data_IF_245303558083
#
_entry.id   IF_245303558083
#
_cell.length_a   1.000
_cell.length_b   1.000
_cell.length_c   1.000
_cell.angle_alpha   90.00
_cell.angle_beta   90.00
_cell.angle_gamma   90.00
#
_symmetry.space_group_name_H-M   'P 1'
#
loop_
_entity.id
_entity.type
_entity.pdbx_description
1 polymer ?
#
# COMPACT_ATOMS: atom_id res chain seq x y z
N UNK A 1 -18.98 -18.28 -9.90
CA UNK A 1 -17.43 -17.12 -9.83
C UNK A 1 -17.16 -17.19 -11.47
N UNK A 2 -16.84 -15.89 -11.86
CA UNK A 2 -16.41 -15.73 -13.05
C UNK A 2 -14.76 -15.92 -12.96
N UNK A 3 -14.31 -15.96 -13.92
CA UNK A 3 -12.33 -15.68 -13.45
C UNK A 3 -12.48 -13.93 -13.33
N UNK A 4 -13.05 -13.31 -13.68
CA UNK A 4 -12.42 -12.11 -13.77
C UNK A 4 -13.22 -11.14 -12.01
N UNK A 5 -14.40 -11.95 -11.88
CA UNK A 5 -14.77 -11.92 -10.45
C UNK A 5 -14.01 -12.49 -9.53
N UNK A 6 -13.45 -13.26 -9.50
CA UNK A 6 -12.45 -13.90 -8.80
C UNK A 6 -11.09 -13.32 -8.52
N UNK A 7 -10.76 -13.03 -9.64
CA UNK A 7 -9.49 -12.15 -9.96
C UNK A 7 -9.56 -11.15 -8.86
N UNK A 8 -10.56 -10.08 -9.26
CA UNK A 8 -11.39 -9.19 -8.64
C UNK A 8 -11.38 -9.12 -6.67
N UNK A 9 -11.76 -10.31 -6.80
CA UNK A 9 -12.01 -10.75 -4.72
C UNK A 9 -11.02 -10.80 -4.66
N UNK A 10 -9.84 -10.98 -4.92
CA UNK A 10 -8.18 -11.64 -4.57
C UNK A 10 -7.14 -10.09 -4.33
N UNK A 11 -7.27 -10.03 -5.18
CA UNK A 11 -7.37 -8.27 -5.32
C UNK A 11 -7.54 -7.14 -3.86
N UNK A 12 -8.84 -7.57 -3.74
CA UNK A 12 -9.66 -6.71 -2.19
C UNK A 12 -9.40 -7.55 -1.23
N UNK A 13 -8.89 -9.18 -1.35
CA UNK A 13 -8.44 -9.05 0.00
C UNK A 13 -6.73 -8.84 0.22
N UNK A 14 -5.91 -8.76 -0.91
CA UNK A 14 -4.52 -8.07 -0.68
C UNK A 14 -5.06 -6.82 -0.33
N UNK A 15 -5.83 -5.95 -0.77
CA UNK A 15 -6.17 -4.44 -0.49
C UNK A 15 -6.43 -4.41 1.22
N UNK A 16 -7.08 -5.63 1.94
CA UNK A 16 -7.31 -5.58 3.16
C UNK A 16 -6.23 -5.83 4.17
N UNK A 17 -5.16 -6.84 3.50
CA UNK A 17 -4.14 -6.83 4.41
C UNK A 17 -3.12 -5.94 3.88
N UNK A 18 -2.75 -5.46 2.79
CA UNK A 18 -1.86 -4.13 3.40
C UNK A 18 -2.59 -2.72 4.13
N UNK A 19 -3.59 -3.09 4.27
CA UNK A 19 -4.09 -2.01 5.42
C UNK A 19 -4.23 -2.33 6.55
N UNK A 20 -3.90 -4.04 6.94
CA UNK A 20 -3.92 -5.04 8.28
C UNK A 20 -2.33 -4.32 8.60
N UNK A 21 -1.50 -4.61 7.96
CA UNK A 21 0.12 -4.79 7.82
C UNK A 21 0.51 -3.24 8.37
N UNK A 22 0.48 -2.17 7.84
CA UNK A 22 0.46 -0.65 7.94
C UNK A 22 0.08 -0.25 9.34
N UNK A 23 -1.67 -0.94 9.49
CA UNK A 23 -2.14 -0.37 10.90
C UNK A 23 -1.10 -1.37 12.05
N UNK A 24 -0.94 -2.57 11.70
CA UNK A 24 0.67 -3.26 12.95
C UNK A 24 1.29 -1.88 12.93
N UNK A 25 2.09 -2.26 12.31
CA UNK A 25 3.65 -1.56 12.31
C UNK A 25 3.29 -0.15 12.95
N UNK A 26 2.21 0.74 12.63
CA UNK A 26 2.06 2.21 13.09
C UNK A 26 2.01 1.41 14.27
N UNK A 27 1.01 0.40 15.11
CA UNK A 27 0.87 0.34 16.88
C UNK A 27 1.87 -0.66 17.45
N UNK A 28 2.90 -1.11 16.45
CA UNK A 28 3.53 -2.01 17.06
C UNK A 28 5.32 -1.32 16.63
N UNK A 29 5.05 -0.71 15.96
CA UNK A 29 6.55 -0.59 15.30
C UNK A 29 7.11 -0.98 13.66
N UNK A 30 8.08 -0.77 13.06
CA UNK A 30 7.75 -1.30 11.64
C UNK A 30 8.84 -2.09 11.99
N UNK A 31 10.15 -2.56 12.73
CA UNK A 31 11.34 -3.49 13.13
C UNK A 31 10.26 -4.46 14.58
N UNK A 32 9.05 -4.12 14.76
CA UNK A 32 8.45 -5.50 16.15
C UNK A 32 8.05 -6.69 14.56
N UNK A 33 8.19 -7.80 15.67
CA UNK A 33 8.23 -9.12 14.78
C UNK A 33 6.65 -9.61 15.80
N UNK A 34 6.04 -10.23 14.90
CA UNK A 34 5.04 -11.15 15.77
C UNK A 34 5.74 -12.66 16.47
N UNK A 35 5.08 -12.32 17.98
CA UNK A 35 5.58 -13.41 18.68
C UNK A 35 6.02 -15.39 17.76
N UNK A 36 5.12 -15.28 17.11
CA UNK A 36 4.70 -16.59 16.21
C UNK A 36 6.20 -16.97 15.05
N UNK A 37 6.02 -15.47 14.47
CA UNK A 37 6.99 -15.29 13.03
C UNK A 37 8.35 -14.39 13.64
N UNK A 38 9.45 -14.77 14.22
CA UNK A 38 10.29 -14.06 15.60
C UNK A 38 11.73 -13.33 14.09
N UNK A 39 11.55 -13.93 12.92
CA UNK A 39 11.79 -13.84 11.90
C UNK A 39 11.43 -12.83 10.95
N UNK A 40 10.39 -12.10 11.27
CA UNK A 40 9.42 -11.65 10.18
C UNK A 40 9.15 -10.25 10.82
N UNK A 41 10.02 -8.88 10.35
CA UNK A 41 9.54 -7.50 10.77
C UNK A 41 7.53 -7.08 10.06
N UNK A 42 7.11 -6.26 10.90
CA UNK A 42 6.24 -5.54 10.34
C UNK A 42 6.83 -4.94 8.90
N UNK A 43 8.49 -4.44 8.75
CA UNK A 43 8.13 -3.75 7.17
C UNK A 43 8.12 -4.88 6.39
N UNK A 44 8.73 -5.75 6.77
CA UNK A 44 8.92 -6.79 5.61
C UNK A 44 7.45 -7.37 5.22
N UNK A 45 6.69 -7.64 6.56
CA UNK A 45 5.03 -7.87 6.18
C UNK A 45 4.49 -6.82 5.09
N UNK A 46 5.14 -5.72 5.49
CA UNK A 46 4.31 -4.57 4.31
C UNK A 46 4.88 -4.68 2.73
N UNK A 47 5.93 -4.78 2.63
CA UNK A 47 7.08 -5.16 1.67
C UNK A 47 5.73 -6.15 0.74
N UNK A 48 5.60 -7.44 1.53
CA UNK A 48 5.06 -8.66 1.15
C UNK A 48 4.12 -8.19 0.62
N UNK A 49 2.92 -7.78 1.34
CA UNK A 49 1.60 -7.41 1.12
C UNK A 49 1.16 -6.18 -0.29
N UNK A 50 2.36 -5.64 -0.28
CA UNK A 50 2.07 -4.53 -1.43
C UNK A 50 2.74 -5.50 -2.92
N UNK A 51 3.80 -6.06 -2.36
CA UNK A 51 4.34 -6.95 -3.81
C UNK A 51 2.97 -7.77 -4.17
N UNK A 52 2.64 -8.50 -3.62
CA UNK A 52 1.19 -9.50 -3.66
C UNK A 52 -0.43 -8.37 -4.18
N UNK A 53 -0.43 -7.08 -3.80
CA UNK A 53 -1.54 -6.53 -4.35
C UNK A 53 -1.24 -6.06 -5.80
N UNK A 54 0.58 -5.60 -6.21
CA UNK A 54 1.28 -5.53 -7.27
C UNK A 54 0.84 -6.57 -8.49
N UNK A 55 1.12 -7.82 -7.68
CA UNK A 55 0.82 -8.70 -8.67
C UNK A 55 -0.09 -8.98 -9.31
N UNK A 56 -1.41 -9.05 -8.37
CA UNK A 56 -3.18 -9.15 -8.29
C UNK A 56 -3.39 -7.71 -9.29
N UNK A 57 -2.62 -6.46 -8.99
CA UNK A 57 -3.26 -5.78 -10.58
C UNK A 57 -2.28 -5.70 -11.92
N UNK A 58 -1.02 -6.51 -11.60
CA UNK A 58 -0.40 -6.82 -13.00
C UNK A 58 -1.54 -7.97 -13.48
N UNK A 59 -2.13 -9.00 -12.84
CA UNK A 59 -2.56 -10.10 -13.39
C UNK A 59 -4.00 -9.89 -13.88
N UNK A 60 -4.69 -8.66 -13.51
CA UNK A 60 -6.15 -8.14 -13.95
C UNK A 60 -5.56 -7.67 -15.26
N UNK A 61 -4.71 -6.93 -15.60
CA UNK A 61 -3.98 -5.84 -16.98
C UNK A 61 -3.61 -7.45 -17.95
N UNK A 62 -2.48 -8.13 -17.53
CA UNK A 62 -3.10 -9.35 -18.22
C UNK A 62 -4.03 -9.94 -19.12
N UNK A 63 -5.19 -10.30 -18.12
CA UNK A 63 -6.41 -10.96 -18.33
C UNK A 63 -7.37 -9.65 -18.96
N UNK A 64 -6.66 -8.43 -19.75
CA UNK A 64 -7.70 -7.33 -20.14
C UNK A 64 -8.99 -6.71 -19.31
N UNK A 65 -8.67 -6.75 -18.17
CA UNK A 65 -9.81 -6.59 -17.12
C UNK A 65 -9.59 -5.02 -17.17
N UNK A 66 -9.05 -4.62 -16.89
CA UNK A 66 -8.09 -3.19 -16.33
C UNK A 66 -6.73 -3.05 -17.63
N UNK A 67 -6.77 -1.38 -17.45
CA UNK A 67 -5.66 -1.08 -18.79
C UNK A 67 -4.42 -0.68 -17.93
N UNK A 68 -3.21 -1.11 -18.78
CA UNK A 68 -1.89 -0.69 -17.81
C UNK A 68 -1.70 1.05 -18.32
N UNK A 69 -1.33 2.17 -17.66
CA UNK A 69 -1.17 3.27 -17.90
C UNK A 69 0.81 3.47 -18.47
N UNK A 70 0.67 4.80 -19.43
CA UNK A 70 2.45 4.69 -19.62
C UNK A 70 3.17 4.93 -18.44
N UNK A 71 4.35 4.75 -18.82
CA UNK A 71 5.45 5.08 -17.56
C UNK A 71 5.57 6.00 -17.20
N UNK A 72 5.02 7.35 -18.13
CA UNK A 72 4.90 8.75 -17.77
C UNK A 72 3.96 9.23 -16.83
N UNK A 73 2.98 8.42 -17.23
CA UNK A 73 1.07 8.34 -16.70
C UNK A 73 1.53 8.18 -15.09
N UNK A 74 2.00 6.61 -15.30
CA UNK A 74 2.41 6.62 -13.51
C UNK A 74 3.38 7.50 -12.69
N UNK A 75 4.00 8.04 -13.25
CA UNK A 75 4.91 8.80 -12.43
C UNK A 75 4.84 10.15 -12.39
N UNK A 76 3.58 10.80 -13.41
CA UNK A 76 2.58 12.07 -13.39
C UNK A 76 1.93 11.77 -11.98
N UNK A 77 1.31 10.65 -11.74
CA UNK A 77 0.15 9.95 -10.82
C UNK A 77 0.97 9.79 -9.19
N UNK A 78 2.23 9.56 -9.56
CA UNK A 78 2.94 8.81 -8.14
C UNK A 78 3.65 10.67 -7.78
N UNK A 79 4.19 11.53 -8.42
CA UNK A 79 4.43 12.58 -8.53
C UNK A 79 3.69 13.40 -7.45
N UNK A 80 2.50 13.62 -8.46
CA UNK A 80 1.36 14.32 -7.60
C UNK A 80 0.64 13.86 -6.43
N UNK A 81 0.56 12.95 -6.06
CA UNK A 81 0.12 12.15 -4.86
C UNK A 81 1.18 12.56 -3.93
N UNK A 82 2.43 12.76 -3.83
CA UNK A 82 3.67 12.84 -3.16
C UNK A 82 3.61 14.47 -2.29
N UNK A 83 3.25 15.12 -3.30
CA UNK A 83 3.65 16.72 -3.62
C UNK A 83 2.35 16.93 -2.68
N UNK A 84 0.73 16.21 -2.86
CA UNK A 84 -0.21 16.80 -2.13
C UNK A 84 -0.15 15.99 -0.76
N UNK A 85 0.34 15.26 -0.81
CA UNK A 85 0.58 14.87 1.20
C UNK A 85 1.59 15.81 1.63
N UNK A 86 3.03 16.22 1.03
CA UNK A 86 3.55 17.04 1.84
C UNK A 86 2.66 18.37 2.26
N UNK A 87 2.33 18.74 0.86
CA UNK A 87 1.34 20.02 1.24
C UNK A 87 0.36 20.04 1.94
N UNK A 88 0.09 18.80 2.80
CA UNK A 88 -1.47 19.15 3.54
C UNK A 88 -0.21 18.55 5.31
N UNK A 89 0.24 18.10 5.00
CA UNK A 89 1.58 17.87 6.17
C UNK A 89 2.07 19.22 6.67
N UNK A 90 2.46 19.37 5.98
CA UNK A 90 2.92 21.16 6.11
C UNK A 90 1.55 21.75 6.87
N UNK A 91 0.60 21.70 6.11
CA UNK A 91 -0.69 22.60 6.02
C UNK A 91 -1.68 21.85 7.79
N UNK A 92 -1.07 20.77 8.13
CA UNK A 92 -1.29 19.90 9.47
C UNK A 92 0.08 20.37 10.74
N UNK A 93 1.11 20.99 9.99
CA UNK A 93 2.24 21.53 11.20
C UNK A 93 1.79 22.68 11.76
N UNK A 94 1.39 23.47 10.50
CA UNK A 94 1.19 24.85 10.89
C UNK A 94 -0.36 24.97 11.75
N UNK A 95 -1.08 23.87 11.44
CA UNK A 95 -2.27 23.82 12.53
C UNK A 95 -2.09 23.56 14.22
N UNK A 96 -0.67 22.45 14.38
CA UNK A 96 -0.48 22.24 15.42
C UNK A 96 -1.02 20.71 15.89
N UNK A 97 -1.36 20.24 14.57
CA UNK A 97 -2.27 18.67 14.32
C UNK A 97 -1.03 17.70 13.95
N UNK A 98 -0.07 17.86 13.76
CA UNK A 98 1.14 17.18 13.45
C UNK A 98 2.43 17.54 13.73
N UNK A 99 3.31 16.45 14.60
CA UNK A 99 4.51 17.17 15.20
C UNK A 99 5.37 15.96 14.28
N UNK A 100 6.79 16.58 14.31
CA UNK A 100 7.72 16.03 13.89
C UNK A 100 8.32 14.61 14.57
N UNK A 101 8.31 13.40 14.43
CA UNK A 101 8.69 12.69 14.65
C UNK A 101 9.95 12.31 14.57
N UNK A 102 9.98 11.31 16.22
CA UNK A 102 11.68 11.42 16.44
C UNK A 102 12.83 10.43 15.08
#
# INVERSE_FOLDING_TARGET
MKVNEYLTVVAMEECAEIQQVLSKALRFGFDDCHPKTPNQSNEEEILTEYYQLTAMIEEMQKHSLIQEFSPEKIAEIKVSKIEKVYHYMTYSKEKGLLEDGE
#
